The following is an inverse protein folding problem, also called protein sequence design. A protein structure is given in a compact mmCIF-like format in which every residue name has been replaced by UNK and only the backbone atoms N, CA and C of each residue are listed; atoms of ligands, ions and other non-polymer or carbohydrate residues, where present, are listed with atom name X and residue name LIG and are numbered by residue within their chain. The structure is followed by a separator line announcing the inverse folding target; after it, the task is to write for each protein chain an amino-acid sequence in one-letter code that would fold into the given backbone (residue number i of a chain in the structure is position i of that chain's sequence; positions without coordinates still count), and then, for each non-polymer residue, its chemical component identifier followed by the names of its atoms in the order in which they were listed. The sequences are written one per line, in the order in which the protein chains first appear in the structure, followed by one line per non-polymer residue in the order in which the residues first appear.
data_IF_161407566071
#
_entry.id   IF_161407566071
#
_cell.length_a   1.000
_cell.length_b   1.000
_cell.length_c   1.000
_cell.angle_alpha   90.00
_cell.angle_beta   90.00
_cell.angle_gamma   90.00
#
_symmetry.space_group_name_H-M   'P 1'
#
loop_
_entity.id
_entity.type
_entity.pdbx_description
1 polymer ?
#
# COMPACT_ATOMS: atom_id res chain seq x y z
N UNK A 1 23.77 -13.04 -7.86
CA UNK A 1 22.43 -12.68 -8.52
C UNK A 1 22.17 -11.68 -8.59
N UNK A 2 22.31 -10.35 -9.76
CA UNK A 2 22.44 -9.02 -9.62
C UNK A 2 21.17 -8.63 -10.24
N UNK A 3 19.91 -8.13 -8.54
CA UNK A 3 18.25 -8.05 -8.79
C UNK A 3 18.05 -6.62 -8.58
N UNK A 4 19.21 -5.49 -9.08
CA UNK A 4 18.27 -3.99 -8.62
C UNK A 4 17.40 -3.80 -9.21
N UNK A 5 15.74 -4.03 -9.33
CA UNK A 5 14.76 -3.45 -9.38
C UNK A 5 14.88 -1.85 -9.55
N UNK A 6 14.53 -1.29 -10.40
CA UNK A 6 14.37 0.15 -10.04
C UNK A 6 12.97 0.74 -9.61
N UNK A 7 12.64 1.83 -9.25
CA UNK A 7 11.51 2.27 -8.83
C UNK A 7 10.22 2.18 -10.48
N UNK A 8 11.09 2.41 -11.85
CA UNK A 8 10.55 2.76 -13.09
C UNK A 8 9.89 0.88 -13.08
N UNK A 9 10.94 0.37 -12.74
CA UNK A 9 10.52 -1.59 -12.80
C UNK A 9 9.44 -1.64 -12.49
N UNK A 10 9.36 -1.16 -10.87
CA UNK A 10 8.40 -1.86 -9.93
C UNK A 10 6.99 -0.63 -10.30
N UNK A 11 7.07 0.26 -10.69
CA UNK A 11 5.57 1.19 -11.95
C UNK A 11 5.33 0.29 -12.91
N UNK A 12 6.21 -0.33 -13.40
CA UNK A 12 5.94 -1.38 -14.88
C UNK A 12 4.57 -2.33 -14.42
N UNK A 13 5.53 -3.17 -12.94
CA UNK A 13 4.91 -4.08 -12.75
C UNK A 13 3.73 -3.95 -12.18
N UNK A 14 3.42 -3.58 -11.31
CA UNK A 14 2.18 -2.60 -10.65
C UNK A 14 1.49 -2.53 -12.04
N UNK A 15 1.59 -1.51 -13.03
CA UNK A 15 0.77 -1.71 -14.15
C UNK A 15 0.03 -3.04 -14.57
N UNK A 16 1.10 -4.08 -14.85
CA UNK A 16 0.94 -5.10 -15.39
C UNK A 16 0.16 -6.53 -14.50
N UNK A 17 0.39 -6.08 -13.09
CA UNK A 17 -0.39 -6.60 -12.20
C UNK A 17 -1.81 -6.37 -12.53
N UNK A 18 -2.29 -4.89 -12.36
CA UNK A 18 -3.34 -4.59 -12.26
C UNK A 18 -4.08 -5.19 -13.48
N UNK A 19 -3.07 -5.10 -14.80
CA UNK A 19 -3.92 -5.52 -16.34
C UNK A 19 -4.70 -6.84 -16.02
N UNK A 20 -3.10 -7.85 -15.72
CA UNK A 20 -3.48 -9.33 -15.72
C UNK A 20 -4.83 -9.46 -14.33
N UNK A 21 -4.93 -8.77 -12.97
CA UNK A 21 -5.70 -9.28 -12.66
C UNK A 21 -7.61 -8.86 -12.61
N UNK A 22 -7.34 -7.17 -13.67
CA UNK A 22 -8.77 -7.37 -14.15
C UNK A 22 -9.07 -7.88 -15.11
N UNK A 23 -7.87 -8.47 -16.31
CA UNK A 23 -8.50 -9.38 -17.03
C UNK A 23 -9.10 -11.11 -16.72
N UNK A 24 -8.51 -11.32 -15.61
CA UNK A 24 -8.84 -12.86 -15.13
C UNK A 24 -10.19 -12.78 -13.95
N UNK A 25 -10.35 -10.90 -13.32
CA UNK A 25 -11.36 -10.92 -12.63
C UNK A 25 -12.19 -9.70 -13.28
N UNK A 26 -12.59 -9.78 -14.05
CA UNK A 26 -13.69 -8.00 -14.59
C UNK A 26 -14.34 -7.27 -13.59
N UNK A 27 -14.78 -7.78 -12.56
CA UNK A 27 -15.69 -6.84 -11.75
C UNK A 27 -14.93 -7.02 -10.38
N UNK A 28 -13.87 -7.28 -10.27
CA UNK A 28 -13.04 -7.48 -8.88
C UNK A 28 -12.27 -5.44 -9.08
N UNK A 29 -12.36 -5.33 -7.40
CA UNK A 29 -12.36 -3.83 -7.46
C UNK A 29 -10.77 -4.12 -6.84
N UNK A 30 -9.85 -3.14 -7.00
CA UNK A 30 -8.56 -3.43 -6.79
C UNK A 30 -8.60 -2.36 -5.48
N UNK A 31 -7.81 -2.32 -4.39
CA UNK A 31 -7.66 -1.03 -3.13
C UNK A 31 -6.06 -1.34 -3.17
N UNK A 32 -5.66 0.00 -3.36
CA UNK A 32 -4.34 -0.41 -2.98
C UNK A 32 -4.02 0.31 -1.35
N UNK A 33 -3.39 -0.54 -0.61
CA UNK A 33 -2.81 -0.29 0.68
C UNK A 33 -1.46 0.46 0.75
N UNK A 34 -1.25 1.38 1.51
CA UNK A 34 -0.21 2.23 1.52
C UNK A 34 1.11 1.53 1.94
N UNK A 35 2.17 1.41 1.02
CA UNK A 35 3.69 0.70 2.01
C UNK A 35 3.75 1.72 2.72
N UNK A 36 3.96 0.66 3.93
CA UNK A 36 4.93 1.78 5.88
C UNK A 36 5.57 2.46 5.50
N UNK A 37 5.88 3.30 6.10
CA UNK A 37 7.25 3.85 6.68
C UNK A 37 8.03 2.58 7.24
N UNK A 38 9.48 2.79 7.38
CA UNK A 38 10.66 1.77 7.63
C UNK A 38 11.33 2.34 8.06
N UNK A 39 12.33 2.21 8.89
CA UNK A 39 13.57 3.24 9.77
C UNK A 39 14.65 1.78 8.98
N UNK A 40 14.56 1.00 8.80
CA UNK A 40 15.80 0.26 8.16
C UNK A 40 15.37 -0.31 6.79
N UNK A 41 16.32 -0.44 5.75
CA UNK A 41 16.39 -1.33 4.69
C UNK A 41 17.46 -1.99 4.29
N UNK A 42 16.88 -3.17 4.13
CA UNK A 42 17.88 -4.40 3.83
C UNK A 42 19.29 -3.89 3.10
N UNK A 43 18.62 -2.93 1.70
CA UNK A 43 19.79 -3.25 0.59
C UNK A 43 20.29 -1.29 0.54
N UNK A 44 19.94 -0.25 1.22
CA UNK A 44 20.64 0.63 1.31
C UNK A 44 20.20 1.58 3.04
N UNK A 45 21.20 1.94 3.36
CA UNK A 45 21.70 3.22 4.49
C UNK A 45 20.76 4.25 3.99
N UNK A 46 20.11 4.60 3.02
CA UNK A 46 20.38 6.18 2.89
C UNK A 46 18.66 6.31 2.49
N UNK A 47 18.18 6.40 4.15
CA UNK A 47 16.77 6.15 4.56
C UNK A 47 16.20 7.52 3.49
N UNK A 48 16.41 8.49 3.24
CA UNK A 48 15.91 9.56 3.27
C UNK A 48 15.24 9.49 1.75
N UNK A 49 16.17 8.54 1.26
CA UNK A 49 16.03 8.16 -0.40
C UNK A 49 15.21 7.35 -0.99
N UNK A 50 15.17 6.18 -0.04
CA UNK A 50 14.01 4.73 0.37
C UNK A 50 12.89 5.87 0.96
N UNK A 51 12.72 6.71 1.94
CA UNK A 51 11.16 7.28 1.81
C UNK A 51 10.37 7.82 0.82
N UNK A 52 11.42 8.38 -0.08
CA UNK A 52 11.17 9.19 -1.60
C UNK A 52 10.50 8.64 -2.24
N UNK A 53 11.32 7.47 -2.05
CA UNK A 53 10.59 6.01 -3.06
C UNK A 53 9.59 5.25 -2.82
N UNK A 54 9.28 5.13 -1.55
CA UNK A 54 8.58 4.76 -0.90
C UNK A 54 7.17 5.64 -1.15
N UNK A 55 7.19 7.01 -1.29
CA UNK A 55 6.11 7.64 -1.23
C UNK A 55 5.55 7.65 -2.56
N UNK A 56 6.72 8.07 -3.68
CA UNK A 56 6.51 7.54 -5.19
C UNK A 56 5.69 6.13 -5.61
N UNK A 57 5.67 5.28 -5.21
CA UNK A 57 5.20 4.09 -5.38
C UNK A 57 3.60 3.99 -4.60
N UNK A 58 3.76 4.48 -3.79
CA UNK A 58 2.37 4.16 -3.38
C UNK A 58 1.78 5.53 -4.15
N UNK A 59 2.38 6.63 -4.33
CA UNK A 59 1.31 7.75 -5.61
C UNK A 59 0.92 7.01 -6.57
N UNK A 60 1.98 5.92 -6.95
CA UNK A 60 2.09 5.90 -8.00
C UNK A 60 0.70 4.52 -8.22
N UNK A 61 0.91 3.34 -7.39
CA UNK A 61 -0.28 2.45 -6.70
C UNK A 61 -1.36 3.31 -6.62
N UNK A 62 -1.43 4.06 -5.96
CA UNK A 62 -2.86 4.55 -5.81
C UNK A 62 -3.68 5.23 -6.44
N UNK A 63 -2.97 6.37 -7.43
CA UNK A 63 -3.24 6.74 -8.60
C UNK A 63 -3.97 5.83 -10.18
N UNK A 64 -2.82 4.60 -9.65
CA UNK A 64 -3.51 3.35 -10.93
C UNK A 64 -4.95 2.59 -10.36
N UNK A 65 -5.09 2.20 -9.13
CA UNK A 65 -5.71 1.70 -8.36
C UNK A 65 -7.42 2.73 -8.54
N UNK A 66 -7.10 4.12 -8.20
CA UNK A 66 -8.27 4.83 -8.89
C UNK A 66 -8.89 5.30 -9.95
N UNK A 67 -7.53 5.16 -10.72
CA UNK A 67 -7.77 4.86 -12.67
C UNK A 67 -8.29 3.56 -12.71
N UNK A 68 -8.58 2.96 -12.51
CA UNK A 68 -9.23 1.26 -12.06
C UNK A 68 -10.50 1.53 -11.85
N UNK A 69 -11.17 1.96 -11.06
CA UNK A 69 -12.45 2.41 -10.20
C UNK A 69 -12.32 2.01 -9.42
N UNK A 70 -11.53 1.21 -8.31
CA UNK A 70 -10.50 1.14 -7.01
C UNK A 70 -10.60 2.08 -6.34
N UNK A 71 -9.54 1.89 -4.97
CA UNK A 71 -9.88 2.71 -3.96
C UNK A 71 -8.27 2.85 -3.75
N UNK A 72 -8.11 3.72 -2.32
CA UNK A 72 -6.51 4.26 -1.86
C UNK A 72 -6.77 4.06 0.03
N UNK A 73 -6.03 3.11 0.78
CA UNK A 73 -6.09 2.99 1.94
C UNK A 73 -4.57 3.96 2.20
N UNK A 74 -4.72 5.16 2.88
CA UNK A 74 -3.75 6.13 3.53
C UNK A 74 -3.03 4.93 4.48
N UNK A 75 -3.51 4.76 5.26
CA UNK A 75 -3.31 4.04 6.65
C UNK A 75 -2.17 5.21 7.45
N UNK A 76 -3.38 6.35 7.74
CA UNK A 76 -2.76 7.50 8.65
C UNK A 76 -2.44 7.70 9.77
N UNK A 77 -2.08 6.71 10.70
CA UNK A 77 -1.61 6.89 11.52
C UNK A 77 -0.08 6.12 11.25
N UNK A 78 0.15 5.88 9.83
CA UNK A 78 1.78 5.32 9.83
C UNK A 78 2.00 6.55 8.73
N UNK A 79 1.70 7.83 9.00
CA UNK A 79 2.29 9.19 7.71
C UNK A 79 3.47 9.22 8.06
N UNK A 80 4.15 8.75 9.85
CA UNK A 80 5.55 8.72 9.55
C UNK A 80 6.11 7.56 10.49
N UNK A 81 7.39 6.80 10.63
CA UNK A 81 7.54 6.03 11.67
C UNK A 81 7.39 6.19 12.83
N UNK A 82 6.71 5.57 13.52
CA UNK A 82 7.00 5.89 14.94
C UNK A 82 7.57 4.16 15.83
N UNK A 83 8.45 4.96 16.82
CA UNK A 83 8.81 3.51 17.32
C UNK A 83 8.07 2.17 18.00
N UNK A 84 7.08 2.98 18.81
CA UNK A 84 6.40 2.18 19.31
C UNK A 84 5.07 1.40 18.61
N UNK A 85 5.38 1.83 17.21
CA UNK A 85 3.75 0.70 16.06
C UNK A 85 4.99 0.15 15.71
N UNK A 86 6.40 -0.44 15.85
CA UNK A 86 6.97 -1.44 15.04
C UNK A 86 8.27 -2.44 15.99
N UNK A 87 8.14 -3.23 15.82
CA UNK A 87 9.63 -4.01 16.42
C UNK A 87 10.46 -3.28 16.10
N UNK A 88 11.57 -3.61 17.43
CA UNK A 88 12.96 -3.43 17.11
C UNK A 88 13.81 -3.27 15.71
N UNK A 89 13.49 -3.99 14.89
CA UNK A 89 14.19 -4.21 13.88
C UNK A 89 13.75 -2.92 12.82
N UNK A 90 13.32 -2.15 13.08
CA UNK A 90 12.52 -1.05 11.86
C UNK A 90 11.89 -1.28 10.88
N UNK A 91 11.43 -2.59 10.70
CA UNK A 91 10.49 -3.08 9.70
C UNK A 91 9.40 -3.40 9.94
N UNK A 92 8.90 -4.36 10.82
CA UNK A 92 7.84 -5.55 11.14
C UNK A 92 7.23 -4.16 12.32
N UNK A 93 5.35 -4.47 12.00
CA UNK A 93 4.25 -3.67 13.36
C UNK A 93 4.67 -4.00 14.48
N UNK A 94 5.09 -3.94 15.38
CA UNK A 94 5.10 -4.19 16.47
C UNK A 94 3.17 -4.77 16.82
N UNK A 95 2.56 -5.71 17.89
CA UNK A 95 1.43 -5.96 18.28
C UNK A 95 0.56 -4.63 17.86
N UNK A 96 0.56 -3.54 18.95
CA UNK A 96 -0.27 -2.36 18.62
C UNK A 96 -0.14 -2.12 17.22
N UNK A 97 1.08 -1.97 16.76
CA UNK A 97 0.98 -1.61 15.03
C UNK A 97 -0.03 -2.53 14.16
N UNK A 98 0.05 -3.70 14.60
CA UNK A 98 -0.62 -4.64 14.29
C UNK A 98 -2.10 -4.45 13.94
N UNK A 99 -2.21 -4.20 15.33
CA UNK A 99 -3.92 -4.13 15.44
C UNK A 99 -3.92 -2.68 14.89
N UNK A 100 -4.02 -1.44 14.99
CA UNK A 100 -3.79 -0.49 14.17
C UNK A 100 -4.01 -0.54 12.82
N UNK A 101 -2.99 -1.16 12.00
CA UNK A 101 -3.00 -1.46 10.65
C UNK A 101 -4.31 -2.39 10.21
N UNK A 102 -4.97 -3.48 11.32
CA UNK A 102 -5.72 -4.25 10.86
C UNK A 102 -7.14 -3.41 10.95
N UNK A 103 -7.16 -2.48 12.03
CA UNK A 103 -8.42 -1.85 12.31
C UNK A 103 -8.57 -0.73 11.04
N UNK A 104 -7.70 -0.23 10.48
CA UNK A 104 -7.92 1.14 9.31
C UNK A 104 -8.13 -0.02 8.30
N UNK A 105 -7.54 -1.06 7.48
CA UNK A 105 -7.86 -2.30 6.85
C UNK A 105 -9.12 -2.55 7.06
N UNK A 106 -10.03 -2.93 8.08
CA UNK A 106 -11.30 -2.79 8.45
C UNK A 106 -12.19 -1.78 8.10
N UNK A 107 -11.99 -0.78 8.80
CA UNK A 107 -12.75 0.52 8.60
C UNK A 107 -12.63 0.60 7.04
N UNK A 108 -11.21 0.96 6.78
CA UNK A 108 -11.22 1.15 5.23
C UNK A 108 -12.57 0.05 3.85
N UNK A 109 -12.20 -1.00 3.79
CA UNK A 109 -12.77 -1.91 3.68
C UNK A 109 -14.52 -1.82 3.80
N UNK A 110 -14.91 -2.04 4.86
CA UNK A 110 -16.27 -1.71 5.35
C UNK A 110 -17.23 -0.22 4.83
N UNK A 111 -15.74 0.98 4.19
CA UNK A 111 -16.40 2.12 3.74
C UNK A 111 -16.88 1.51 2.06
N UNK A 112 -15.50 1.09 1.96
CA UNK A 112 -16.00 0.83 -0.05
C UNK A 112 -16.65 -0.56 -0.34
N UNK A 113 -17.39 -1.61 1.12
CA UNK A 113 -18.05 -2.07 0.68
C UNK A 113 -19.50 -1.70 0.87
N UNK A 114 -19.80 -0.93 1.51
CA UNK A 114 -20.76 -0.25 2.06
C UNK A 114 -21.19 0.86 0.94
N UNK A 115 -20.70 1.92 0.30
CA UNK A 115 -20.72 2.70 -0.93
C UNK A 115 -20.51 2.15 -2.43
N UNK A 116 -20.19 0.80 -2.23
CA UNK A 116 -20.37 -0.05 -3.03
C UNK A 116 -22.03 -1.13 -3.55
N UNK A 117 -22.60 -0.67 -2.30
CA UNK A 117 -24.20 -1.26 -2.34
C UNK A 117 -25.12 -0.81 -3.83
N UNK A 118 -25.63 -1.25 -4.60
CA UNK A 118 -26.78 -0.19 -5.14
C UNK A 118 -27.98 -0.36 -4.02
N UNK A 119 -28.67 0.72 -4.02
CA UNK A 119 -29.71 0.39 -3.16
C UNK A 119 -30.60 0.36 -3.86
N UNK A 120 -31.12 -0.75 -3.92
CA UNK A 120 -32.41 -1.73 -4.84
C UNK A 120 -33.94 -1.84 -3.84
N UNK A 121 -34.19 -0.04 -4.40
CA UNK A 121 -35.76 -0.29 -4.30
C UNK A 121 -36.54 -1.17 -5.10
#
# INVERSE_FOLDING_TARGET
MNGRRSLVDLRKLIVELFRTILSIFPSVKIVWSAVLPRSNWRYSDNKVAMDKARKRLNSHGSSRALACGGQYLANSDFGKFEEHLFEKDGVHLSTLGTDIFLSNMSAGLEKFIKHNTPIHY
#
